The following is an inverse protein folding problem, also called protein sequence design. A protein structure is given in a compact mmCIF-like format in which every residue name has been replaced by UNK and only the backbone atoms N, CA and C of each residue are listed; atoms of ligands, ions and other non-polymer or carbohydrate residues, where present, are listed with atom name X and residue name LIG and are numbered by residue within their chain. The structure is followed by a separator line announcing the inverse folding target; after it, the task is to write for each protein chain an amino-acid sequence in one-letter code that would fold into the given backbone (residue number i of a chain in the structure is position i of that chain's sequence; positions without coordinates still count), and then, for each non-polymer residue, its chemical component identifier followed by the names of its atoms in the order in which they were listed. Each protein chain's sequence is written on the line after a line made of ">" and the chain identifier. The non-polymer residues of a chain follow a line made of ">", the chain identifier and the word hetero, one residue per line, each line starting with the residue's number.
data_IF_913408074806
#
_entry.id   IF_913408074806
#
_cell.length_a   1.000
_cell.length_b   1.000
_cell.length_c   1.000
_cell.angle_alpha   90.00
_cell.angle_beta   90.00
_cell.angle_gamma   90.00
#
_symmetry.space_group_name_H-M   'P 1'
#
loop_
_entity.id
_entity.type
_entity.pdbx_description
1 polymer ?
#
# COMPACT_ATOMS: atom_id res chain seq x y z
N UNK A 1 8.26 15.11 -5.57
CA UNK A 1 7.77 14.22 -6.85
C UNK A 1 7.81 13.10 -6.78
N UNK A 2 6.39 12.64 -7.17
CA UNK A 2 6.20 11.28 -7.00
C UNK A 2 7.40 10.75 -8.00
N UNK A 3 7.91 9.16 -7.13
CA UNK A 3 8.13 8.39 -7.75
C UNK A 3 7.79 7.68 -9.01
N UNK A 4 8.02 6.95 -9.97
CA UNK A 4 7.51 6.63 -11.36
C UNK A 4 7.86 5.13 -11.69
N UNK A 5 7.91 4.41 -11.53
CA UNK A 5 8.25 2.75 -12.28
C UNK A 5 8.06 2.86 -13.87
N UNK A 6 8.91 1.98 -14.10
CA UNK A 6 9.22 1.94 -15.43
C UNK A 6 7.71 1.24 -16.53
N UNK A 7 7.32 1.99 -17.49
CA UNK A 7 6.02 1.39 -18.02
C UNK A 7 5.93 -0.11 -18.03
N UNK A 8 7.03 -0.99 -18.09
CA UNK A 8 7.10 -2.52 -18.28
C UNK A 8 7.54 -2.73 -16.88
N UNK A 9 6.95 -2.09 -16.11
CA UNK A 9 7.11 -2.90 -14.52
C UNK A 9 6.51 -4.23 -14.66
N UNK A 10 6.76 -5.36 -13.78
CA UNK A 10 6.26 -6.45 -13.40
C UNK A 10 5.26 -6.21 -12.22
N UNK A 11 4.60 -7.34 -11.89
CA UNK A 11 3.68 -7.53 -11.04
C UNK A 11 4.47 -7.54 -9.98
N UNK A 12 5.41 -7.98 -9.43
CA UNK A 12 6.60 -8.27 -8.06
C UNK A 12 7.32 -6.96 -7.81
N UNK A 13 7.62 -5.95 -9.24
CA UNK A 13 8.26 -4.77 -8.93
C UNK A 13 7.01 -3.77 -8.48
N UNK A 14 5.47 -3.82 -8.79
CA UNK A 14 4.73 -2.98 -8.14
C UNK A 14 4.43 -3.38 -6.79
N UNK A 15 4.72 -4.63 -6.77
CA UNK A 15 4.56 -5.46 -5.10
C UNK A 15 5.72 -4.59 -4.13
N UNK A 16 6.78 -4.64 -4.98
CA UNK A 16 7.72 -4.48 -4.16
C UNK A 16 8.63 -2.76 -3.96
N UNK A 17 7.75 -2.06 -4.43
CA UNK A 17 7.21 -0.60 -4.56
C UNK A 17 6.34 -0.69 -3.44
N UNK A 18 5.28 -1.30 -3.46
CA UNK A 18 4.41 -0.51 -2.04
C UNK A 18 4.52 -1.12 -0.83
N UNK A 19 5.58 -2.51 -1.01
CA UNK A 19 6.31 -3.12 0.27
C UNK A 19 7.29 -1.64 0.92
N UNK A 20 7.32 -1.34 0.07
CA UNK A 20 8.84 0.31 0.20
C UNK A 20 7.89 1.12 0.84
N UNK A 21 6.48 1.67 0.53
CA UNK A 21 5.78 2.40 0.71
C UNK A 21 5.10 2.12 2.22
N UNK A 22 4.82 1.03 2.26
CA UNK A 22 4.29 0.59 3.67
C UNK A 22 5.89 0.86 4.99
N UNK A 23 6.70 0.17 4.33
CA UNK A 23 7.76 0.15 5.34
C UNK A 23 7.74 2.02 5.58
N UNK A 24 7.96 2.88 5.01
CA UNK A 24 7.84 4.30 5.16
C UNK A 24 6.61 4.56 6.43
N UNK A 25 5.23 4.09 5.62
CA UNK A 25 4.17 4.07 6.69
C UNK A 25 4.34 3.66 7.98
N UNK A 26 5.24 2.39 8.39
CA UNK A 26 5.32 1.94 9.37
C UNK A 26 6.52 2.40 10.35
N UNK A 27 7.41 3.12 9.55
CA UNK A 27 8.28 4.54 9.99
C UNK A 27 7.77 5.56 10.59
N UNK A 28 6.46 5.88 10.44
CA UNK A 28 5.70 6.80 10.13
C UNK A 28 6.51 8.24 9.58
N UNK A 29 7.04 8.17 8.18
CA UNK A 29 7.66 8.57 7.85
C UNK A 29 6.56 9.09 6.36
N UNK A 30 5.81 9.93 7.28
CA UNK A 30 4.21 10.34 6.17
C UNK A 30 4.61 11.08 5.41
N UNK A 31 5.81 12.25 5.80
CA UNK A 31 6.11 13.03 4.18
C UNK A 31 6.74 12.09 2.90
N UNK A 32 7.48 11.16 3.59
CA UNK A 32 8.08 10.60 2.27
C UNK A 32 7.20 9.57 1.88
N UNK A 33 6.25 9.06 2.76
CA UNK A 33 4.97 7.94 2.08
C UNK A 33 4.59 9.25 0.91
N UNK A 34 4.12 9.87 1.22
CA UNK A 34 3.35 11.17 0.13
C UNK A 34 4.64 11.08 -1.33
N UNK A 35 5.64 11.43 -0.72
CA UNK A 35 6.62 11.58 -1.62
C UNK A 35 6.82 10.45 -2.63
N UNK A 36 6.42 9.46 -2.70
CA UNK A 36 6.69 7.96 -3.67
C UNK A 36 5.36 8.09 -4.19
N UNK A 37 4.89 8.21 -4.26
CA UNK A 37 3.13 8.41 -4.84
C UNK A 37 2.36 9.38 -5.50
N UNK A 38 1.47 9.17 -6.37
CA UNK A 38 0.46 10.35 -6.63
C UNK A 38 -0.33 10.19 -5.86
N UNK A 39 -1.03 11.50 -5.11
CA UNK A 39 -2.13 11.53 -4.28
C UNK A 39 -2.59 12.48 -4.40
N UNK A 40 -4.14 12.17 -4.96
CA UNK A 40 -5.49 13.01 -4.77
C UNK A 40 -5.26 14.20 -3.78
N UNK A 41 -5.55 15.63 -4.35
CA UNK A 41 -5.40 16.49 -3.51
C UNK A 41 -6.25 16.97 -1.98
N UNK A 42 -6.85 16.07 -1.59
CA UNK A 42 -7.33 15.60 -0.17
C UNK A 42 -6.27 15.01 0.84
N UNK A 43 -4.89 14.24 -0.07
CA UNK A 43 -4.13 13.18 1.19
C UNK A 43 -3.35 14.48 1.26
N UNK A 44 -2.87 14.22 2.95
CA UNK A 44 -1.49 14.98 3.61
C UNK A 44 -0.84 14.32 4.46
N UNK A 45 0.43 14.15 5.13
CA UNK A 45 0.62 13.52 6.02
C UNK A 45 -0.29 13.13 6.94
N UNK A 46 -0.23 14.40 7.65
CA UNK A 46 -1.50 14.84 9.22
C UNK A 46 -2.83 13.85 8.98
N UNK A 47 -3.27 13.13 7.87
CA UNK A 47 -4.47 12.51 6.88
C UNK A 47 -4.45 11.06 7.23
N UNK A 48 -2.93 10.62 6.22
CA UNK A 48 -2.32 9.19 6.32
C UNK A 48 -1.73 9.40 7.83
N UNK A 49 -1.60 9.93 8.79
CA UNK A 49 -1.02 10.09 10.10
C UNK A 49 -2.49 9.69 10.63
N UNK A 50 -3.65 10.10 10.48
CA UNK A 50 -4.32 10.23 11.27
C UNK A 50 -5.47 8.71 10.80
N UNK A 51 -5.36 8.02 9.75
CA UNK A 51 -6.64 6.94 9.02
C UNK A 51 -5.22 6.05 9.59
N UNK A 52 -4.10 5.95 9.83
CA UNK A 52 -3.54 4.51 10.22
C UNK A 52 -3.07 4.45 11.74
N UNK A 53 -3.67 5.94 12.35
CA UNK A 53 -3.37 5.50 13.91
C UNK A 53 -4.81 5.60 14.62
N UNK A 54 -6.42 6.17 13.67
CA UNK A 54 -7.31 6.06 14.04
C UNK A 54 -8.66 4.80 14.05
N UNK A 55 -7.70 3.51 13.64
CA UNK A 55 -8.12 2.52 13.61
C UNK A 55 -8.40 1.66 15.35
N UNK A 56 -9.56 1.14 15.51
CA UNK A 56 -9.78 0.68 16.85
C UNK A 56 -10.64 1.84 17.73
N UNK A 57 -11.20 3.14 17.69
CA UNK A 57 -11.10 3.52 18.99
C UNK A 57 -10.30 4.21 19.87
N UNK A 58 -10.40 5.46 20.42
CA UNK A 58 -9.36 5.99 21.20
C UNK A 58 -8.39 5.20 21.93
N UNK A 59 -8.71 4.14 22.14
CA UNK A 59 -7.70 3.10 23.61
C UNK A 59 -6.95 2.48 22.94
N UNK A 60 -6.95 2.20 21.20
CA UNK A 60 -5.93 1.40 20.34
C UNK A 60 -4.76 2.12 19.56
N UNK A 61 -3.69 2.31 20.30
CA UNK A 61 -3.00 2.58 18.53
C UNK A 61 -2.23 1.59 17.85
N UNK A 62 -2.88 1.36 16.64
CA UNK A 62 -2.84 0.67 15.93
C UNK A 62 -1.09 0.90 15.34
N UNK A 63 -0.32 0.15 15.45
CA UNK A 63 1.24 0.37 14.42
C UNK A 63 1.14 -0.33 13.75
N UNK A 64 1.23 -0.20 12.40
CA UNK A 64 1.35 -1.05 10.93
C UNK A 64 2.39 -1.73 11.62
N UNK A 65 3.18 -2.50 11.43
CA UNK A 65 4.00 -3.55 11.35
C UNK A 65 4.44 -4.03 10.06
N UNK A 66 5.92 -3.88 9.39
CA UNK A 66 6.73 -4.29 8.10
C UNK A 66 7.28 -5.94 8.71
N UNK A 67 6.45 -7.03 9.60
CA UNK A 67 6.88 -8.16 9.85
C UNK A 67 6.35 -8.97 8.55
N UNK A 68 6.02 -8.65 7.62
CA UNK A 68 5.53 -9.34 5.84
C UNK A 68 6.99 -9.43 5.41
N UNK A 69 8.42 -9.12 5.86
CA UNK A 69 9.72 -9.80 5.54
C UNK A 69 9.66 -11.23 5.75
N UNK A 70 8.72 -11.84 5.39
CA UNK A 70 9.10 -13.75 5.13
C UNK A 70 8.62 -13.83 3.63
N UNK A 71 9.61 -13.71 3.28
CA UNK A 71 10.39 -14.36 1.99
C UNK A 71 10.73 -15.79 2.33
N UNK A 72 9.22 -16.64 2.56
CA UNK A 72 9.79 -18.00 3.01
C UNK A 72 8.33 -18.90 3.07
N UNK A 73 8.03 -19.67 2.19
CA UNK A 73 7.02 -20.62 2.19
C UNK A 73 6.96 -21.64 3.30
N UNK A 74 5.75 -22.22 3.40
CA UNK A 74 5.58 -23.13 4.43
C UNK A 74 4.65 -22.65 5.87
N UNK A 75 3.21 -22.78 6.30
CA UNK A 75 2.47 -22.81 7.14
C UNK A 75 1.17 -22.64 6.91
N UNK A 76 0.71 -23.89 6.77
CA UNK A 76 -0.79 -23.93 6.47
C UNK A 76 -1.08 -23.86 7.53
N UNK A 77 -2.34 -22.59 7.16
CA UNK A 77 -3.60 -22.46 8.31
C UNK A 77 -4.47 -21.93 7.49
N UNK A 78 -5.69 -22.51 6.62
CA UNK A 78 -6.81 -21.86 5.90
C UNK A 78 -7.66 -20.06 6.47
N UNK A 79 -6.65 -19.48 6.56
CA UNK A 79 -7.24 -18.40 7.49
C UNK A 79 -6.16 -16.83 6.71
N UNK A 80 -6.40 -16.27 5.53
CA UNK A 80 -6.31 -15.32 4.80
C UNK A 80 -5.13 -14.76 4.74
N UNK A 81 -4.59 -15.05 3.54
CA UNK A 81 -3.23 -14.75 2.68
C UNK A 81 -3.82 -12.93 2.56
N UNK A 82 -2.88 -12.02 3.17
CA UNK A 82 -2.82 -10.47 3.00
C UNK A 82 -2.88 -10.65 1.09
N UNK A 83 -4.10 -9.51 0.80
CA UNK A 83 -4.68 -9.47 -0.74
C UNK A 83 -3.46 -8.75 -1.24
N UNK A 84 -2.44 -8.92 -2.08
CA UNK A 84 -1.73 -8.42 -3.25
C UNK A 84 -1.61 -8.67 -4.45
N UNK A 85 -3.22 -7.81 -4.93
CA UNK A 85 -3.75 -8.05 -6.21
C UNK A 85 -3.11 -7.18 -7.12
N UNK A 86 -2.67 -7.01 -8.29
CA UNK A 86 -2.64 -6.57 -9.51
C UNK A 86 -3.81 -6.11 -10.45
N UNK A 87 -4.15 -6.05 -11.10
CA UNK A 87 -4.97 -5.98 -12.06
C UNK A 87 -4.89 -4.89 -12.79
N UNK A 88 -5.18 -5.52 -14.60
CA UNK A 88 -5.10 -4.50 -15.80
C UNK A 88 -6.34 -4.36 -16.59
N UNK A 89 -6.63 -3.16 -16.42
CA UNK A 89 -8.18 -3.31 -17.35
C UNK A 89 -7.75 -3.12 -18.95
N UNK A 90 -6.41 -2.39 -19.16
CA UNK A 90 -5.95 -2.82 -20.32
C UNK A 90 -4.65 -1.55 -20.10
N UNK A 91 -4.12 -1.62 -21.54
CA UNK A 91 -2.68 -1.38 -21.49
C UNK A 91 -2.27 -0.38 -20.42
N UNK A 92 -3.13 0.49 -20.36
CA UNK A 92 -2.57 2.04 -19.69
C UNK A 92 -3.25 2.20 -18.43
N UNK A 93 -3.99 1.57 -17.82
CA UNK A 93 -4.56 1.33 -16.73
C UNK A 93 -5.02 0.13 -15.77
N UNK A 94 -4.83 -0.37 -14.81
CA UNK A 94 -5.53 -1.27 -13.61
C UNK A 94 -5.11 -0.47 -12.54
N UNK A 95 -5.24 -1.57 -11.09
CA UNK A 95 -5.54 -1.33 -9.91
C UNK A 95 -4.89 -2.28 -9.31
N UNK A 96 -4.73 -1.79 -7.66
CA UNK A 96 -3.53 -2.80 -7.31
C UNK A 96 -4.60 -2.63 -5.67
N UNK A 97 -4.63 -3.82 -5.29
CA UNK A 97 -5.43 -3.86 -3.63
C UNK A 97 -4.50 -4.72 -2.91
N UNK A 98 -4.03 -3.89 -2.10
CA UNK A 98 -2.89 -4.44 -1.01
C UNK A 98 -3.06 -4.22 0.56
N UNK A 99 -3.24 -5.74 1.40
CA UNK A 99 -3.93 -5.65 2.68
C UNK A 99 -2.70 -5.08 3.71
N UNK A 100 -2.73 -4.35 4.68
CA UNK A 100 -1.91 -3.78 5.25
C UNK A 100 -2.11 -4.35 6.82
N UNK A 101 -0.86 -4.77 7.11
CA UNK A 101 -1.04 -5.91 8.15
C UNK A 101 -1.15 -4.92 9.74
N UNK A 102 -1.17 -4.97 10.33
CA UNK A 102 -1.83 -4.44 11.83
C UNK A 102 -0.92 -4.91 13.03
N UNK A 103 0.03 -3.93 13.85
CA UNK A 103 0.77 -5.27 14.77
C UNK A 103 1.41 -6.65 14.68
N UNK A 104 1.18 -6.95 13.14
CA UNK A 104 1.76 -8.08 12.37
C UNK A 104 0.78 -9.03 12.32
N UNK A 105 -0.65 -9.18 12.50
CA UNK A 105 -1.69 -9.73 12.42
C UNK A 105 -2.38 -9.08 10.99
N UNK A 106 -2.62 -10.22 10.04
CA UNK A 106 -3.76 -9.96 9.28
C UNK A 106 -4.78 -8.97 9.21
N UNK A 107 -5.12 -8.28 8.82
CA UNK A 107 -6.24 -7.04 9.44
C UNK A 107 -7.02 -6.94 7.87
N UNK A 108 -8.46 -6.49 8.22
CA UNK A 108 -9.34 -6.01 7.02
C UNK A 108 -8.99 -4.73 6.17
N UNK A 109 -7.84 -4.44 6.86
CA UNK A 109 -7.34 -2.70 6.32
C UNK A 109 -6.59 -3.12 5.20
N UNK A 110 -7.35 -2.47 3.85
CA UNK A 110 -6.77 -2.48 2.48
C UNK A 110 -6.58 -0.85 1.69
N UNK A 111 -5.20 -0.97 1.71
CA UNK A 111 -4.92 0.28 0.26
C UNK A 111 -5.17 0.00 -0.77
N UNK A 112 -5.53 1.07 -1.65
CA UNK A 112 -6.02 0.99 -3.03
C UNK A 112 -5.41 1.59 -3.84
N UNK A 113 -4.90 1.20 -5.52
CA UNK A 113 -3.74 2.29 -5.89
C UNK A 113 -5.08 2.04 -7.38
N UNK A 114 -4.77 3.73 -8.38
CA UNK A 114 -4.51 3.15 -9.67
C UNK A 114 -3.32 2.90 -9.95
N UNK A 115 -3.18 2.37 -11.40
CA UNK A 115 -1.78 2.18 -11.80
C UNK A 115 -2.18 3.07 -13.23
N UNK A 116 -1.37 3.90 -13.32
CA UNK A 116 -1.88 4.77 -14.63
C UNK A 116 -0.22 4.60 -15.31
N UNK A 117 -0.66 3.94 -16.78
CA UNK A 117 1.04 4.79 -17.60
C UNK A 117 1.08 5.62 -18.51
N UNK A 118 1.88 6.39 -18.53
CA UNK A 118 1.52 7.82 -18.96
C UNK A 118 3.22 7.84 -19.42
N UNK A 119 3.49 8.59 -20.67
CA UNK A 119 5.13 9.32 -21.38
C UNK A 119 6.32 8.03 -20.66
N UNK A 120 5.64 6.50 -20.89
CA UNK A 120 6.28 5.43 -20.81
C UNK A 120 7.15 5.03 -19.39
N UNK A 121 6.39 6.09 -18.00
CA UNK A 121 5.89 5.86 -16.83
C UNK A 121 4.78 5.23 -16.50
N UNK A 122 4.84 4.02 -14.93
CA UNK A 122 3.72 4.02 -14.38
C UNK A 122 4.17 4.69 -13.25
N UNK A 123 2.44 5.34 -12.78
CA UNK A 123 2.50 5.53 -11.36
C UNK A 123 1.40 5.23 -10.89
N UNK A 124 1.46 5.42 -9.58
CA UNK A 124 0.73 4.77 -8.47
C UNK A 124 0.23 5.95 -8.06
N UNK A 125 -1.39 6.03 -8.34
CA UNK A 125 -2.12 6.98 -7.13
C UNK A 125 -2.68 6.21 -6.31
N UNK A 126 -2.62 6.56 -5.04
CA UNK A 126 -3.74 6.80 -3.59
C UNK A 126 -4.74 6.72 -3.67
N UNK A 127 -5.87 5.73 -3.61
CA UNK A 127 -7.30 6.37 -3.86
C UNK A 127 -7.62 6.18 -2.40
N UNK A 128 -7.72 4.91 -1.62
CA UNK A 128 -8.46 4.93 -0.46
C UNK A 128 -7.22 4.10 1.12
N UNK A 129 -7.53 3.88 1.58
CA UNK A 129 -7.63 3.12 2.66
C UNK A 129 -8.41 2.74 3.49
N UNK A 130 -9.15 1.70 3.31
CA UNK A 130 -10.33 1.12 4.35
C UNK A 130 -10.29 -0.25 4.33
N UNK A 131 -11.75 -0.08 5.54
CA UNK A 131 -12.20 -1.25 5.96
C UNK A 131 -12.22 -2.40 5.05
N UNK A 132 -12.28 -3.93 4.56
CA UNK A 132 -13.47 -4.32 4.00
C UNK A 132 -14.18 -4.84 5.27
#
# INVERSE_FOLDING_TARGET
>A
MAVALSSDASKAQIIAFIDRWVSLLVQKKYDEVLALIVAEPGWRPALIEEVSNSYGDAANRVTLLNNGTALDGAGNSEIGRPRKEVDWHDDERGDVWYDLNINGLSSDLTATFDLVRRAGRMHLILQDIHVM
#
